data_IF_192012853298
#
_entry.id   IF_192012853298
#
_cell.length_a   1.000
_cell.length_b   1.000
_cell.length_c   1.000
_cell.angle_alpha   90.00
_cell.angle_beta   90.00
_cell.angle_gamma   90.00
#
_symmetry.space_group_name_H-M   'P 1'
#
loop_
_entity.id
_entity.type
_entity.pdbx_description
1 polymer ?
#
# COMPACT_ATOMS: atom_id res chain seq x y z
N UNK A 1 31.50 -19.14 31.18
CA UNK A 1 30.82 -18.69 30.59
C UNK A 1 30.46 -19.75 29.27
N UNK A 2 28.97 -19.96 29.04
CA UNK A 2 28.94 -20.53 28.04
C UNK A 2 28.78 -19.77 26.29
N UNK A 3 29.41 -20.01 25.20
CA UNK A 3 29.60 -19.78 23.99
C UNK A 3 28.25 -20.30 23.41
N UNK A 4 27.02 -19.95 23.83
CA UNK A 4 25.74 -20.48 23.36
C UNK A 4 25.80 -20.49 21.62
N UNK A 5 26.03 -21.34 21.15
CA UNK A 5 26.12 -22.08 19.66
C UNK A 5 24.94 -21.60 19.13
N UNK A 6 25.11 -20.40 18.28
CA UNK A 6 24.48 -19.90 17.36
C UNK A 6 23.79 -20.54 15.93
N UNK A 7 23.17 -21.36 16.74
CA UNK A 7 22.27 -22.52 15.80
C UNK A 7 21.60 -21.44 14.57
N UNK A 8 22.36 -21.79 13.11
CA UNK A 8 21.88 -21.04 11.72
C UNK A 8 20.45 -21.85 11.57
N UNK A 9 19.45 -21.72 12.25
CA UNK A 9 18.26 -22.02 12.07
C UNK A 9 17.59 -21.70 10.56
N UNK A 10 18.26 -22.55 9.28
CA UNK A 10 18.11 -22.07 8.47
C UNK A 10 16.61 -22.24 8.16
N UNK A 11 16.41 -20.90 7.93
CA UNK A 11 14.50 -20.81 8.17
C UNK A 11 14.11 -21.23 6.88
N UNK A 12 12.75 -22.11 6.66
CA UNK A 12 12.58 -22.80 5.23
C UNK A 12 11.67 -21.74 4.21
N UNK A 13 12.12 -21.58 3.16
CA UNK A 13 11.42 -20.77 2.30
C UNK A 13 10.12 -20.56 2.36
N UNK A 14 9.30 -21.72 2.72
CA UNK A 14 7.64 -21.33 2.86
C UNK A 14 7.26 -21.02 4.02
N UNK A 15 7.68 -20.87 4.67
CA UNK A 15 7.88 -20.91 6.12
C UNK A 15 8.07 -19.09 6.24
N UNK A 16 8.77 -18.74 5.72
CA UNK A 16 9.59 -16.92 5.75
C UNK A 16 8.03 -16.40 4.78
N UNK A 17 8.40 -17.55 3.62
CA UNK A 17 6.72 -16.83 2.49
C UNK A 17 5.28 -16.35 3.90
N UNK A 18 5.07 -17.66 4.71
CA UNK A 18 3.88 -17.84 5.22
C UNK A 18 3.95 -16.50 6.20
N UNK A 19 5.03 -16.34 6.94
CA UNK A 19 5.37 -14.62 7.84
C UNK A 19 5.03 -13.36 7.17
N UNK A 20 5.90 -13.83 6.06
CA UNK A 20 5.95 -12.28 5.75
C UNK A 20 4.15 -11.95 5.04
N UNK A 21 3.33 -13.13 4.53
CA UNK A 21 2.28 -12.76 3.90
C UNK A 21 1.44 -12.47 5.34
N UNK A 22 1.58 -13.52 5.93
CA UNK A 22 0.26 -13.24 7.25
C UNK A 22 0.49 -11.96 7.81
N UNK A 23 1.85 -11.02 8.16
CA UNK A 23 2.54 -9.81 8.92
C UNK A 23 1.53 -8.72 7.11
N UNK A 24 1.43 -9.04 5.81
CA UNK A 24 1.31 -7.76 5.33
C UNK A 24 -0.57 -8.30 5.24
N UNK A 25 -1.13 -9.26 5.89
CA UNK A 25 -2.61 -9.13 5.51
C UNK A 25 -3.33 -8.35 7.06
N UNK A 26 -2.42 -8.29 7.83
CA UNK A 26 -2.49 -7.69 9.12
C UNK A 26 -2.21 -6.64 9.28
N UNK A 27 -1.13 -5.58 8.30
CA UNK A 27 -1.03 -4.54 8.50
C UNK A 27 -1.85 -3.90 7.34
N UNK A 28 -2.50 -4.83 6.51
CA UNK A 28 -3.20 -3.88 4.80
C UNK A 28 -4.74 -3.68 6.30
N UNK A 29 -5.06 -4.46 6.91
CA UNK A 29 -6.00 -4.33 8.20
C UNK A 29 -6.57 -3.60 9.25
N UNK A 30 -4.99 -3.06 9.45
CA UNK A 30 -4.77 -1.99 10.24
C UNK A 30 -4.42 -0.84 10.01
N UNK A 31 -5.13 0.17 10.77
CA UNK A 31 -4.33 1.83 10.62
C UNK A 31 -2.93 1.98 10.65
N UNK A 32 -2.25 2.45 9.71
CA UNK A 32 -1.14 2.69 9.81
C UNK A 32 -0.44 3.30 11.05
N UNK A 33 -1.30 4.52 11.66
CA UNK A 33 -1.10 5.28 12.81
C UNK A 33 -0.99 4.09 14.05
N UNK A 34 -1.93 3.10 14.19
CA UNK A 34 -1.80 2.68 15.29
C UNK A 34 -1.22 1.02 15.35
N UNK A 35 -0.95 0.53 14.63
CA UNK A 35 0.02 -0.55 14.35
C UNK A 35 1.84 -0.43 14.19
N UNK A 36 2.17 -1.04 14.97
CA UNK A 36 3.58 -1.18 15.10
C UNK A 36 4.30 -2.51 14.55
N UNK A 37 5.79 -2.62 14.22
CA UNK A 37 6.33 -3.80 14.10
C UNK A 37 5.77 -4.97 15.37
N UNK A 38 6.00 -4.53 16.88
CA UNK A 38 5.87 -5.33 17.47
C UNK A 38 4.14 -5.82 18.04
N UNK A 39 3.37 -5.03 17.54
CA UNK A 39 1.80 -5.47 17.18
C UNK A 39 1.58 -6.71 16.27
N UNK A 40 2.03 -5.96 15.32
CA UNK A 40 2.07 -7.17 14.11
C UNK A 40 3.25 -8.00 14.51
N UNK A 41 3.95 -8.70 14.84
CA UNK A 41 4.38 -10.02 15.35
C UNK A 41 3.18 -10.61 16.04
N UNK A 42 2.85 -9.70 17.59
CA UNK A 42 2.09 -10.38 18.28
C UNK A 42 1.13 -11.38 17.85
N UNK A 43 0.19 -10.19 16.71
CA UNK A 43 -0.74 -10.76 16.12
C UNK A 43 -0.50 -11.81 15.16
N UNK A 44 0.86 -11.88 14.31
CA UNK A 44 0.97 -13.38 13.17
C UNK A 44 1.57 -14.08 14.25
N UNK A 45 2.16 -14.14 15.50
CA UNK A 45 2.12 -14.94 16.08
C UNK A 45 1.44 -16.11 16.80
N UNK A 46 0.21 -15.19 16.98
CA UNK A 46 -1.32 -15.55 17.50
C UNK A 46 -1.78 -16.11 16.30
N UNK A 47 -1.71 -15.83 14.67
CA UNK A 47 -2.15 -16.41 13.92
C UNK A 47 -1.45 -17.63 13.21
N UNK A 48 -0.52 -18.01 13.46
CA UNK A 48 0.48 -18.96 12.57
C UNK A 48 0.86 -19.57 13.91
N UNK A 49 0.30 -19.76 15.24
CA UNK A 49 0.89 -20.43 16.74
C UNK A 49 2.29 -20.55 16.52
N UNK A 50 3.17 -19.90 16.24
CA UNK A 50 4.21 -19.63 16.13
C UNK A 50 5.02 -18.37 16.59
N UNK A 51 6.11 -18.67 18.03
CA UNK A 51 6.33 -17.41 18.63
C UNK A 51 7.73 -16.41 17.73
N UNK A 52 7.32 -15.54 16.65
CA UNK A 52 7.66 -14.56 16.06
C UNK A 52 8.76 -13.74 17.00
N UNK A 53 8.53 -13.60 18.18
CA UNK A 53 9.83 -12.78 18.91
C UNK A 53 11.09 -12.92 18.86
N UNK A 54 12.05 -14.28 18.61
CA UNK A 54 13.13 -14.87 18.58
C UNK A 54 13.76 -14.85 16.83
N UNK A 55 14.85 -14.22 16.91
CA UNK A 55 15.32 -14.48 15.71
C UNK A 55 15.52 -15.90 15.13
N UNK A 56 15.47 -16.24 13.53
CA UNK A 56 15.41 -15.83 12.66
C UNK A 56 14.34 -14.75 12.12
N UNK A 57 13.13 -14.81 12.98
CA UNK A 57 12.01 -14.71 12.57
C UNK A 57 11.13 -13.27 12.71
N UNK A 58 11.97 -13.00 13.97
CA UNK A 58 12.02 -11.29 14.19
C UNK A 58 12.51 -10.41 12.87
N UNK A 59 13.29 -10.61 12.37
CA UNK A 59 13.79 -10.36 11.10
C UNK A 59 13.49 -10.22 10.35
N UNK A 60 12.62 -11.65 10.00
CA UNK A 60 11.09 -11.65 8.57
C UNK A 60 10.46 -10.66 8.72
N UNK A 61 9.66 -10.93 10.14
CA UNK A 61 8.78 -9.79 10.47
C UNK A 61 8.87 -8.15 10.04
N UNK A 62 10.01 -7.86 10.76
CA UNK A 62 10.63 -6.76 10.68
C UNK A 62 10.93 -5.91 8.84
N UNK A 63 11.23 -6.77 7.96
CA UNK A 63 11.20 -6.81 6.76
C UNK A 63 10.41 -6.81 6.22
N UNK A 64 9.53 -7.37 6.55
CA UNK A 64 7.43 -7.06 6.01
C UNK A 64 7.21 -6.34 6.21
N UNK A 65 7.17 -5.56 7.33
CA UNK A 65 6.60 -3.96 8.10
C UNK A 65 7.85 -3.00 7.49
N UNK A 66 8.86 -2.58 7.20
CA UNK A 66 9.68 -2.11 6.69
C UNK A 66 9.45 -1.85 4.71
N UNK A 67 8.87 -2.77 4.23
CA UNK A 67 9.09 -3.16 2.75
C UNK A 67 7.23 -2.35 2.58
N UNK A 68 6.31 -2.83 3.69
CA UNK A 68 5.36 -2.20 3.67
C UNK A 68 5.17 -0.06 3.63
N UNK A 69 5.69 0.00 4.84
CA UNK A 69 6.11 1.02 4.89
C UNK A 69 6.12 2.25 3.75
N UNK A 70 7.31 1.47 2.95
CA UNK A 70 8.09 2.44 2.02
C UNK A 70 7.52 2.33 0.38
N UNK A 71 6.28 0.99 0.39
CA UNK A 71 5.60 0.94 -0.37
C UNK A 71 3.92 2.20 -0.40
N UNK A 72 3.86 2.35 1.03
CA UNK A 72 2.75 2.90 1.30
C UNK A 72 3.52 4.71 1.00
N UNK A 73 4.61 4.62 1.61
CA UNK A 73 5.42 6.40 1.45
C UNK A 73 5.42 6.85 -0.42
N UNK A 74 6.20 5.85 -1.10
CA UNK A 74 6.30 5.93 -2.46
C UNK A 74 4.62 5.89 -2.77
N UNK A 75 3.24 5.23 -3.08
CA UNK A 75 2.00 5.82 -3.26
C UNK A 75 1.78 7.12 -2.87
N UNK A 76 2.02 7.32 -1.48
CA UNK A 76 1.26 8.76 -1.40
C UNK A 76 1.90 9.92 -1.93
N UNK A 77 3.70 9.79 -2.02
CA UNK A 77 4.72 10.70 -2.76
C UNK A 77 3.69 10.85 -4.04
N UNK A 78 3.28 9.60 -5.17
CA UNK A 78 2.81 9.73 -5.97
C UNK A 78 1.96 10.20 -6.21
N UNK A 79 0.52 9.81 -5.25
CA UNK A 79 -0.42 10.38 -5.81
C UNK A 79 -0.36 12.31 -5.30
N UNK A 80 0.61 12.92 -4.18
CA UNK A 80 0.64 14.00 -4.45
C UNK A 80 1.18 14.52 -5.20
N UNK A 81 1.92 13.93 -6.20
CA UNK A 81 2.48 14.70 -7.20
C UNK A 81 1.25 14.92 -8.49
N UNK A 82 0.65 14.25 -8.64
CA UNK A 82 -0.69 14.34 -9.60
C UNK A 82 -1.73 14.51 -9.10
N UNK A 83 -2.33 15.25 -7.99
CA UNK A 83 -3.02 16.52 -7.48
C UNK A 83 -2.33 17.54 -7.66
N UNK A 84 -0.83 17.81 -7.16
CA UNK A 84 -0.23 19.35 -7.59
C UNK A 84 -0.64 19.45 -8.86
N UNK A 85 -0.04 18.77 -10.24
CA UNK A 85 -0.07 18.81 -11.22
C UNK A 85 -1.40 19.19 -11.70
N UNK A 86 -2.54 18.90 -11.33
CA UNK A 86 -3.97 18.84 -11.44
C UNK A 86 -4.12 20.46 -10.68
N UNK A 87 -3.36 20.65 -9.82
CA UNK A 87 -3.80 22.39 -8.90
C UNK A 87 -3.46 23.25 -10.09
N UNK A 88 -1.96 22.91 -10.39
CA UNK A 88 -1.28 23.48 -11.43
C UNK A 88 -1.95 24.04 -12.30
N UNK A 89 -2.45 23.30 -13.14
CA UNK A 89 -3.47 23.08 -14.38
C UNK A 89 -4.49 24.36 -13.93
N UNK A 90 -5.26 23.76 -13.13
CA UNK A 90 -6.37 24.78 -12.92
C UNK A 90 -5.96 25.90 -12.53
N UNK A 91 -5.11 26.51 -11.80
CA UNK A 91 -4.60 27.73 -11.67
C UNK A 91 -4.13 28.77 -12.99
N UNK A 92 -3.05 27.84 -13.28
CA UNK A 92 -3.20 28.63 -15.02
C UNK A 92 -3.81 29.08 -15.50
N UNK A 93 -5.00 28.46 -16.03
CA UNK A 93 -5.97 28.24 -16.70
C UNK A 93 -7.12 29.44 -16.95
N UNK A 94 -6.73 30.65 -15.60
CA UNK A 94 -7.39 31.24 -15.39
C UNK A 94 -7.00 33.06 -15.99
N UNK A 95 -6.65 32.77 -16.93
CA UNK A 95 -5.86 33.87 -17.92
C UNK A 95 -6.12 33.84 -19.30
N UNK A 96 -8.01 33.76 -19.60
CA UNK A 96 -8.18 34.30 -20.72
C UNK A 96 -9.97 34.11 -20.84
N UNK A 97 -10.60 35.33 -20.52
CA UNK A 97 -11.89 35.59 -20.76
C UNK A 97 -11.86 35.95 -22.48
N UNK A 98 -12.26 35.24 -23.46
CA UNK A 98 -12.88 35.80 -24.67
C UNK A 98 -14.04 35.17 -25.18
N UNK A 99 -15.06 35.44 -25.09
CA UNK A 99 -16.18 35.68 -25.93
C UNK A 99 -16.64 34.24 -27.29
N UNK A 100 -17.76 33.95 -26.67
CA UNK A 100 -19.41 33.86 -27.56
C UNK A 100 -19.14 33.39 -29.07
N UNK A 101 -20.14 32.05 -28.95
CA UNK A 101 -20.85 32.09 -30.05
C UNK A 101 -21.13 30.51 -29.78
N UNK A 102 -22.91 29.76 -29.76
CA UNK A 102 -23.71 29.43 -29.69
C UNK A 102 -23.35 28.51 -31.36
N UNK A 103 -23.67 27.62 -31.11
CA UNK A 103 -24.14 27.03 -32.50
C UNK A 103 -25.59 25.38 -32.10
N UNK A 104 -26.39 25.55 -31.50
CA UNK A 104 -27.48 24.83 -31.31
C UNK A 104 -27.32 23.91 -33.31
N UNK A 105 -27.50 22.19 -33.33
CA UNK A 105 -28.30 22.25 -34.54
C UNK A 105 -29.20 20.57 -33.70
N UNK A 106 -30.42 20.79 -33.93
CA UNK A 106 -31.25 19.81 -33.43
C UNK A 106 -31.35 19.00 -35.19
N UNK A 107 -31.89 17.60 -34.86
CA UNK A 107 -32.25 16.87 -36.00
C UNK A 107 -32.47 15.71 -35.72
N UNK A 108 -33.17 14.86 -35.13
CA UNK A 108 -34.72 14.40 -35.92
C UNK A 108 -34.53 13.76 -36.68
N UNK A 109 -35.04 12.38 -36.60
CA UNK A 109 -36.10 11.52 -37.58
C UNK A 109 -35.77 10.17 -37.14
N UNK A 110 -36.10 9.95 -36.17
CA UNK A 110 -37.98 9.00 -36.44
C UNK A 110 -37.54 8.08 -37.33
N UNK A 111 -37.90 6.66 -36.40
CA UNK A 111 -38.25 5.49 -36.25
C UNK A 111 -39.16 4.87 -37.91
N UNK A 112 -38.92 3.40 -38.32
CA UNK A 112 -40.02 2.78 -38.80
C UNK A 112 -39.53 2.18 -39.99
N UNK A 113 -39.30 0.95 -40.11
CA UNK A 113 -39.64 -0.68 -40.87
C UNK A 113 -38.44 -1.07 -42.32
N UNK A 114 -38.26 -2.33 -41.76
CA UNK A 114 -38.57 -2.96 -42.66
C UNK A 114 -38.02 -4.30 -42.28
#
# INVERSE_FOLDING_TARGET
MEEEAREVVVVDKDLKKKIKETVNKILKRSSLYQITEVKARDEASSELDLDLSKDPYKLIVREAVERFIEKAVMAIESEIGKHHDQIVQDVEGVSEKSTKKKKKNKTKKEDSAA
#
